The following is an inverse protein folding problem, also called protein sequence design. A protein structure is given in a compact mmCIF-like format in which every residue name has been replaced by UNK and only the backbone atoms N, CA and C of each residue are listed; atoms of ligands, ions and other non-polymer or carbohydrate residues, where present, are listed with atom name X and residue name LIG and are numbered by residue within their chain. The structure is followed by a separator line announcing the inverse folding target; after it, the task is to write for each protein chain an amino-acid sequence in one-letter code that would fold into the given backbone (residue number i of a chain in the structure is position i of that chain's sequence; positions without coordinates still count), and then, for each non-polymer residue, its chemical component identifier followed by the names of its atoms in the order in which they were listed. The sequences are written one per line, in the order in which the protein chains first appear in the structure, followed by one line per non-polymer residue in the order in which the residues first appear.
data_IF_696028412070
#
_entry.id   IF_696028412070
#
_cell.length_a   1.000
_cell.length_b   1.000
_cell.length_c   1.000
_cell.angle_alpha   90.00
_cell.angle_beta   90.00
_cell.angle_gamma   90.00
#
_symmetry.space_group_name_H-M   'P 1'
#
loop_
_entity.id
_entity.type
_entity.pdbx_description
1 polymer ?
#
# COMPACT_ATOMS: atom_id res chain seq x y z
N UNK A 1 14.35 23.46 20.92
CA UNK A 1 13.36 22.92 20.02
C UNK A 1 13.13 21.29 20.61
N UNK A 2 13.92 20.29 20.92
CA UNK A 2 13.83 18.88 21.29
C UNK A 2 12.74 18.90 22.59
N UNK A 3 13.50 19.65 23.73
CA UNK A 3 12.90 19.76 25.28
C UNK A 3 11.32 20.87 24.56
N UNK A 4 11.40 21.81 24.11
CA UNK A 4 9.68 22.17 24.00
C UNK A 4 8.98 21.13 23.45
N UNK A 5 9.55 20.72 21.85
CA UNK A 5 8.36 19.38 21.51
C UNK A 5 7.87 18.16 22.27
N UNK A 6 8.97 18.03 23.48
CA UNK A 6 8.87 16.65 24.45
C UNK A 6 7.52 17.51 25.92
N UNK A 7 7.47 18.53 25.78
CA UNK A 7 7.08 19.58 27.07
C UNK A 7 5.51 19.28 26.14
N UNK A 8 5.27 19.94 25.35
CA UNK A 8 4.14 20.06 24.27
C UNK A 8 3.33 18.58 23.95
N UNK A 9 4.13 17.36 23.69
CA UNK A 9 3.34 16.23 23.89
C UNK A 9 2.86 15.80 24.93
N UNK A 10 4.14 16.08 25.60
CA UNK A 10 3.34 15.94 27.89
C UNK A 10 2.25 16.75 27.93
N UNK A 11 2.36 17.37 27.26
CA UNK A 11 1.32 18.51 28.35
C UNK A 11 -0.04 18.10 27.54
N UNK A 12 -0.16 17.55 26.10
CA UNK A 12 -1.25 17.24 25.00
C UNK A 12 -2.26 15.95 25.78
N UNK A 13 -0.47 15.23 26.00
CA UNK A 13 -1.48 13.53 26.37
C UNK A 13 -1.97 13.61 27.44
N UNK A 14 -1.35 14.55 28.39
CA UNK A 14 -1.94 14.22 30.32
C UNK A 14 -3.98 15.34 29.69
N UNK A 15 -4.02 15.87 28.41
CA UNK A 15 -5.39 16.64 28.22
C UNK A 15 -6.11 15.42 27.28
N UNK A 16 -5.77 14.50 27.16
CA UNK A 16 -6.52 13.08 26.84
C UNK A 16 -7.40 12.46 28.07
N UNK A 17 -8.10 13.44 28.23
CA UNK A 17 -9.45 12.98 28.91
C UNK A 17 -10.83 12.44 28.53
N UNK A 18 -11.56 11.44 28.92
CA UNK A 18 -12.26 11.10 28.42
C UNK A 18 -13.73 11.64 28.19
N UNK A 19 -13.80 12.38 29.52
CA UNK A 19 -14.86 12.95 30.09
C UNK A 19 -15.63 14.26 29.02
N UNK A 20 -14.54 14.59 28.59
CA UNK A 20 -14.08 16.36 27.78
C UNK A 20 -15.43 15.68 26.46
N UNK A 21 -15.80 17.47 26.24
CA UNK A 21 -16.42 17.84 24.89
C UNK A 21 -15.86 16.63 23.53
N UNK A 22 -16.39 16.27 22.50
CA UNK A 22 -15.87 16.10 21.11
C UNK A 22 -14.57 16.61 20.44
N UNK A 23 -14.78 17.66 20.73
CA UNK A 23 -14.28 19.12 20.15
C UNK A 23 -13.18 19.41 20.36
N UNK A 24 -13.16 19.29 21.78
CA UNK A 24 -11.68 19.14 22.48
C UNK A 24 -11.06 18.28 22.76
N UNK A 25 -11.60 16.60 22.79
CA UNK A 25 -10.67 16.33 22.78
C UNK A 25 -10.29 15.73 21.47
N UNK A 26 -10.63 16.04 20.15
CA UNK A 26 -10.15 16.27 18.61
C UNK A 26 -8.92 16.88 18.95
N UNK A 27 -8.87 18.31 19.38
CA UNK A 27 -7.81 19.33 19.45
C UNK A 27 -6.61 18.67 19.88
N UNK A 28 -7.02 17.86 21.69
CA UNK A 28 -5.84 17.10 22.09
C UNK A 28 -5.13 16.14 21.12
N UNK A 29 -6.27 15.39 20.73
CA UNK A 29 -5.64 14.28 19.44
C UNK A 29 -4.64 14.73 18.53
N UNK A 30 -5.53 15.65 18.40
CA UNK A 30 -4.17 16.54 16.68
C UNK A 30 -3.33 16.99 17.14
N UNK A 31 -3.26 17.91 18.73
CA UNK A 31 -1.94 18.13 19.17
C UNK A 31 -1.07 17.21 19.58
N UNK A 32 -1.37 15.96 20.08
CA UNK A 32 -0.49 14.89 20.14
C UNK A 32 0.48 13.88 18.86
N UNK A 33 -1.02 14.08 18.06
CA UNK A 33 -0.63 13.24 16.51
C UNK A 33 0.92 14.44 15.55
N UNK A 34 0.29 15.59 15.80
CA UNK A 34 1.26 16.63 15.47
C UNK A 34 2.59 16.75 16.04
N UNK A 35 2.92 16.63 17.36
CA UNK A 35 4.22 16.65 17.63
C UNK A 35 4.62 14.99 17.49
N UNK A 36 3.72 13.77 17.49
CA UNK A 36 4.62 12.83 16.76
C UNK A 36 5.03 12.77 15.27
N UNK A 37 3.82 13.25 15.23
CA UNK A 37 4.17 13.20 13.22
C UNK A 37 5.67 13.67 12.49
N UNK A 38 6.50 14.57 13.52
CA UNK A 38 8.06 15.40 13.20
C UNK A 38 9.37 14.55 13.75
N UNK A 39 8.75 13.55 14.90
CA UNK A 39 9.45 12.37 15.27
C UNK A 39 10.08 11.42 14.90
N UNK A 40 11.46 11.71 14.38
CA UNK A 40 11.61 10.34 13.83
C UNK A 40 11.48 9.20 14.76
N UNK A 41 12.46 7.77 14.37
CA UNK A 41 12.84 6.81 15.33
C UNK A 41 13.84 7.50 16.33
N UNK A 42 13.56 7.27 17.85
CA UNK A 42 13.79 7.74 18.90
C UNK A 42 14.09 6.92 19.79
N UNK A 43 15.52 6.87 20.62
CA UNK A 43 15.76 6.02 21.87
C UNK A 43 16.10 7.29 23.11
N UNK A 44 15.66 8.42 22.59
CA UNK A 44 15.66 9.81 23.68
C UNK A 44 14.78 9.77 25.08
N UNK A 45 15.37 9.33 26.30
CA UNK A 45 14.70 9.39 26.98
C UNK A 45 13.46 10.38 27.67
N UNK A 46 14.37 11.85 26.64
CA UNK A 46 12.97 12.96 27.17
C UNK A 46 11.44 12.71 26.40
N UNK A 47 11.98 11.87 24.89
CA UNK A 47 10.37 11.68 24.25
C UNK A 47 9.83 10.65 24.77
N UNK A 48 10.49 9.64 25.02
CA UNK A 48 10.18 8.23 25.54
C UNK A 48 9.27 8.80 27.02
N UNK A 49 9.95 9.62 27.82
CA UNK A 49 9.36 10.13 29.17
C UNK A 49 7.88 10.97 28.65
N UNK A 50 8.02 11.73 27.85
CA UNK A 50 7.02 12.80 27.26
C UNK A 50 5.99 12.15 26.79
N UNK A 51 5.71 10.77 25.88
CA UNK A 51 5.03 9.99 25.43
C UNK A 51 4.01 9.21 26.18
N UNK A 52 4.95 8.81 27.74
CA UNK A 52 4.04 8.77 28.68
C UNK A 52 2.31 8.22 28.98
N UNK A 53 1.76 9.92 28.89
CA UNK A 53 0.60 9.94 29.24
C UNK A 53 -0.31 9.83 27.81
N UNK A 54 0.60 9.86 26.63
CA UNK A 54 -0.50 9.55 25.57
C UNK A 54 -0.30 8.25 25.31
N UNK A 55 0.46 7.32 25.78
CA UNK A 55 0.70 5.94 25.01
C UNK A 55 -0.49 5.36 26.27
N UNK A 56 -0.61 5.76 27.37
CA UNK A 56 -1.35 5.07 28.11
C UNK A 56 -2.99 5.67 28.48
N UNK A 57 -3.18 6.94 27.56
CA UNK A 57 -4.54 7.43 27.28
C UNK A 57 -5.55 6.91 25.85
N UNK A 58 -4.17 6.70 25.07
CA UNK A 58 -4.76 6.32 23.70
C UNK A 58 -4.99 4.57 23.53
N UNK A 59 -4.48 3.87 24.27
CA UNK A 59 -4.59 2.51 24.41
C UNK A 59 -5.93 2.05 25.44
N UNK A 60 -6.77 2.94 25.84
CA UNK A 60 -7.93 3.11 26.30
C UNK A 60 -9.03 2.49 25.75
N UNK A 61 -9.67 1.35 26.21
CA UNK A 61 -10.54 0.94 25.36
C UNK A 61 -11.50 1.99 25.17
N UNK A 62 -11.98 2.60 25.65
CA UNK A 62 -12.83 4.21 25.46
C UNK A 62 -12.58 5.12 24.18
N UNK A 63 -11.27 5.44 24.05
CA UNK A 63 -10.61 6.16 23.03
C UNK A 63 -10.56 5.00 21.48
N UNK A 64 -10.26 3.71 21.89
CA UNK A 64 -9.72 2.74 20.86
C UNK A 64 -11.31 2.65 20.05
N UNK A 65 -12.34 2.44 20.72
CA UNK A 65 -13.84 1.82 20.62
C UNK A 65 -14.77 3.25 20.46
N UNK A 66 -14.11 4.37 20.10
CA UNK A 66 -14.59 5.94 19.93
C UNK A 66 -15.55 5.65 18.88
N UNK A 67 -17.06 6.20 19.50
CA UNK A 67 -17.82 5.83 18.37
C UNK A 67 -17.64 6.76 17.27
N UNK A 68 -17.01 8.09 17.30
CA UNK A 68 -17.10 8.53 16.35
C UNK A 68 -15.86 8.07 15.34
N UNK A 69 -16.25 8.07 14.03
CA UNK A 69 -14.74 7.34 13.01
C UNK A 69 -13.66 8.01 12.78
N UNK A 70 -13.91 9.52 13.08
CA UNK A 70 -12.74 10.52 12.91
C UNK A 70 -11.98 10.64 13.65
N UNK A 71 -12.62 10.12 15.38
CA UNK A 71 -11.69 10.28 16.67
C UNK A 71 -10.88 9.44 16.27
N UNK A 72 -11.92 7.72 16.05
CA UNK A 72 -11.19 6.66 15.99
C UNK A 72 -9.73 6.90 15.40
N UNK A 73 -10.10 7.16 13.60
CA UNK A 73 -9.04 7.28 13.18
C UNK A 73 -7.98 7.78 13.47
N UNK A 74 -7.90 9.18 14.19
CA UNK A 74 -6.85 9.94 14.58
C UNK A 74 -6.21 9.23 15.69
N UNK A 75 -6.91 8.77 16.61
CA UNK A 75 -6.47 7.58 17.72
C UNK A 75 -5.27 6.61 17.01
N UNK A 76 -6.03 6.32 15.86
CA UNK A 76 -5.14 4.95 15.20
C UNK A 76 -4.21 5.50 14.68
N UNK A 77 -4.08 6.96 13.88
CA UNK A 77 -2.79 7.77 13.56
C UNK A 77 -1.62 7.67 14.45
N UNK A 78 -2.27 8.37 15.70
CA UNK A 78 -1.12 8.65 16.80
C UNK A 78 -0.38 7.37 17.32
N UNK A 79 -1.32 6.28 17.62
CA UNK A 79 -0.66 4.98 18.47
C UNK A 79 0.35 4.18 16.61
N UNK A 80 0.12 4.29 15.61
CA UNK A 80 0.85 3.50 15.13
C UNK A 80 2.76 4.78 14.82
N UNK A 81 2.08 5.91 14.53
CA UNK A 81 3.40 7.18 15.03
C UNK A 81 4.06 6.48 16.33
N UNK A 82 3.51 6.41 17.22
CA UNK A 82 4.16 6.12 18.56
C UNK A 82 5.07 4.75 18.08
N UNK A 83 4.07 3.49 17.73
CA UNK A 83 4.77 2.47 17.40
C UNK A 83 6.07 2.93 16.32
N UNK A 84 5.60 3.27 15.23
CA UNK A 84 7.18 3.88 14.93
C UNK A 84 8.06 4.67 15.16
N UNK A 85 7.93 5.40 16.31
CA UNK A 85 8.87 6.27 17.32
C UNK A 85 9.98 5.27 17.84
N UNK A 86 8.98 4.50 18.71
CA UNK A 86 9.41 3.16 19.68
C UNK A 86 10.43 2.20 18.85
N UNK A 87 10.20 2.07 17.38
CA UNK A 87 10.72 0.78 16.67
C UNK A 87 12.56 0.78 17.32
N UNK A 88 12.99 -0.85 17.45
CA UNK A 88 12.37 -1.89 16.91
C UNK A 88 11.67 -2.64 17.49
N UNK A 89 11.54 -2.03 19.09
CA UNK A 89 10.60 -2.54 20.10
C UNK A 89 9.16 -1.89 19.91
N UNK A 90 8.40 -2.82 19.83
CA UNK A 90 7.12 -2.23 20.18
C UNK A 90 6.68 -1.59 21.42
N UNK A 91 5.69 -0.51 21.43
CA UNK A 91 5.80 0.21 22.72
C UNK A 91 4.85 -0.16 23.86
N UNK A 92 3.91 -0.96 23.08
CA UNK A 92 2.86 -2.31 23.67
C UNK A 92 3.00 -3.40 24.09
N UNK A 93 2.13 -4.46 24.81
CA UNK A 93 2.27 -5.37 24.61
C UNK A 93 1.60 -6.26 23.77
N UNK A 94 1.70 -7.43 23.22
CA UNK A 94 1.38 -8.34 22.02
C UNK A 94 -0.46 -7.71 22.02
N UNK A 95 -1.10 -8.09 23.14
CA UNK A 95 -2.53 -8.27 22.68
C UNK A 95 -3.12 -6.85 22.82
N UNK A 96 -2.01 -5.76 23.26
CA UNK A 96 -2.62 -4.38 22.52
C UNK A 96 -2.43 -4.30 21.18
N UNK A 97 -1.21 -4.67 20.80
CA UNK A 97 -0.78 -4.35 19.66
C UNK A 97 -1.71 -5.09 18.50
N UNK A 98 -2.16 -6.26 18.77
CA UNK A 98 -3.37 -6.76 17.94
C UNK A 98 -4.46 -5.77 18.11
N UNK A 99 -5.17 -5.56 19.16
CA UNK A 99 -5.93 -4.15 19.27
C UNK A 99 -5.68 -3.32 17.96
N UNK A 100 -4.66 -2.97 18.24
CA UNK A 100 -4.31 -1.76 17.59
C UNK A 100 -4.35 -2.18 15.63
N UNK A 101 -3.39 -3.06 15.45
CA UNK A 101 -3.37 -3.59 14.25
C UNK A 101 -4.98 -4.01 13.56
N UNK A 102 -6.26 -4.12 14.73
CA UNK A 102 -7.28 -4.19 14.34
C UNK A 102 -8.11 -2.99 13.80
N UNK A 103 -7.72 -2.21 14.22
CA UNK A 103 -7.78 -0.36 14.22
C UNK A 103 -7.49 0.14 12.62
N UNK A 104 -5.94 -0.24 12.65
CA UNK A 104 -5.57 -0.42 11.48
C UNK A 104 -6.18 -0.69 10.11
N UNK A 105 -6.43 -1.63 10.14
CA UNK A 105 -7.17 -2.59 9.32
C UNK A 105 -8.27 -2.42 8.81
N UNK A 106 -9.22 -1.95 10.05
CA UNK A 106 -10.54 -1.45 9.58
C UNK A 106 -10.79 0.10 8.84
N UNK A 107 -9.21 0.85 9.09
CA UNK A 107 -8.61 1.74 8.52
C UNK A 107 -8.87 2.08 7.17
N UNK A 108 -8.59 0.86 6.73
CA UNK A 108 -8.52 0.56 5.02
C UNK A 108 -9.65 0.16 4.21
N UNK A 109 -10.76 -0.01 4.98
CA UNK A 109 -11.98 -0.47 4.09
C UNK A 109 -12.62 0.48 3.67
N UNK A 110 -12.30 1.86 3.83
CA UNK A 110 -13.77 2.73 3.28
C UNK A 110 -11.71 3.98 2.89
N UNK A 111 -11.18 3.31 2.23
CA UNK A 111 -10.03 3.93 1.16
C UNK A 111 -10.69 4.29 -0.12
N UNK A 112 -11.78 4.05 -0.78
CA UNK A 112 -12.63 3.98 -1.92
C UNK A 112 -13.79 5.44 -1.20
N UNK A 113 -13.95 5.42 0.00
CA UNK A 113 -14.92 6.84 0.42
C UNK A 113 -13.66 8.18 0.09
N UNK A 114 -14.02 8.47 -0.84
CA UNK A 114 -13.10 9.90 -1.04
C UNK A 114 -13.71 10.73 -0.15
N UNK A 115 -14.81 11.02 0.16
CA UNK A 115 -15.57 11.94 0.97
C UNK A 115 -15.72 12.09 2.43
N UNK A 116 -15.27 10.94 3.00
CA UNK A 116 -14.97 11.03 4.87
C UNK A 116 -14.55 9.66 5.37
N UNK A 117 -13.37 9.61 5.84
CA UNK A 117 -12.40 10.83 6.22
C UNK A 117 -11.18 10.50 5.38
N UNK A 118 -11.10 10.51 4.12
CA UNK A 118 -10.38 9.95 3.11
C UNK A 118 -8.98 10.00 3.59
N UNK A 119 -8.40 11.65 3.91
CA UNK A 119 -7.15 11.85 3.99
C UNK A 119 -6.16 11.49 5.33
N UNK A 120 -7.27 11.17 6.71
CA UNK A 120 -6.70 10.57 7.60
C UNK A 120 -6.35 8.79 7.08
N UNK A 121 -7.10 8.09 6.45
CA UNK A 121 -7.05 6.68 6.16
C UNK A 121 -5.70 6.66 5.53
N UNK A 122 -5.17 7.89 4.54
CA UNK A 122 -4.06 7.84 3.65
C UNK A 122 -3.02 8.40 4.31
N UNK A 123 -3.09 8.72 5.48
CA UNK A 123 -2.34 8.96 6.56
C UNK A 123 -2.09 8.53 7.08
N UNK A 124 -2.70 7.34 7.74
CA UNK A 124 -2.49 5.52 8.69
C UNK A 124 -1.76 4.85 7.43
N UNK A 125 -2.11 4.43 6.67
CA UNK A 125 -1.29 3.83 5.39
C UNK A 125 -0.35 4.83 4.68
N UNK A 126 0.10 5.46 4.73
CA UNK A 126 1.22 5.89 4.48
C UNK A 126 2.65 5.73 5.78
N UNK A 127 1.64 6.04 6.80
CA UNK A 127 2.39 5.15 8.07
C UNK A 127 3.27 4.24 8.13
N UNK A 128 2.13 3.12 7.94
CA UNK A 128 2.20 2.01 8.26
C UNK A 128 3.44 0.87 7.11
N UNK A 129 3.33 1.76 5.68
CA UNK A 129 4.12 2.06 4.36
C UNK A 129 5.66 2.07 5.05
N UNK A 130 5.54 3.29 5.64
CA UNK A 130 7.02 3.59 6.28
C UNK A 130 7.65 3.02 6.92
N UNK A 131 6.59 2.67 8.39
CA UNK A 131 7.16 1.78 9.36
C UNK A 131 7.77 0.42 9.30
N UNK A 132 6.57 -0.50 8.26
CA UNK A 132 6.50 -1.30 7.52
C UNK A 132 5.81 -2.03 8.51
N UNK A 133 4.93 -1.83 9.03
CA UNK A 133 3.99 -2.36 9.72
C UNK A 133 3.31 -3.54 10.09
N UNK A 134 3.15 -4.11 8.87
CA UNK A 134 3.21 -5.37 8.24
C UNK A 134 4.20 -6.53 8.85
N UNK A 135 5.42 -6.03 9.35
CA UNK A 135 6.49 -6.75 9.07
C UNK A 135 6.00 -7.28 11.02
N UNK A 136 5.63 -6.11 11.50
CA UNK A 136 5.16 -6.51 12.98
C UNK A 136 3.62 -7.65 13.22
N UNK A 137 2.85 -6.90 12.22
CA UNK A 137 1.96 -8.09 12.01
C UNK A 137 2.21 -9.50 11.98
N UNK A 138 2.92 -9.94 11.34
CA UNK A 138 3.39 -11.53 10.88
C UNK A 138 4.76 -12.01 12.31
N UNK A 139 5.19 -10.83 13.31
CA UNK A 139 5.91 -11.04 14.04
C UNK A 139 4.91 -11.51 15.54
N UNK A 140 3.82 -11.12 15.14
CA UNK A 140 2.95 -10.96 16.30
C UNK A 140 1.78 -12.53 15.69
N UNK A 141 1.76 -13.09 14.28
CA UNK A 141 0.91 -14.17 14.29
C UNK A 141 -0.49 -13.30 13.97
N UNK A 142 -0.16 -12.29 13.03
CA UNK A 142 -2.07 -11.64 12.77
C UNK A 142 -2.91 -11.88 11.20
N UNK A 143 -2.30 -13.93 11.07
CA UNK A 143 -2.61 -13.78 9.81
C UNK A 143 -3.77 -13.46 9.42
N UNK A 144 -5.03 -13.33 10.30
CA UNK A 144 -6.72 -13.16 10.26
C UNK A 144 -6.55 -11.33 9.39
N UNK A 145 -5.86 -10.68 10.63
CA UNK A 145 -5.95 -9.42 10.14
C UNK A 145 -4.83 -9.04 8.83
N UNK A 146 -4.17 -9.42 8.43
CA UNK A 146 -3.04 -9.92 6.95
C UNK A 146 -4.30 -10.20 6.07
N UNK A 147 -4.78 -11.19 6.01
CA UNK A 147 -5.89 -11.70 5.26
C UNK A 147 -7.30 -10.49 5.09
N UNK A 148 -7.84 -9.60 5.76
CA UNK A 148 -8.68 -8.74 5.79
C UNK A 148 -7.89 -7.56 5.38
N UNK A 149 -6.97 -7.31 5.68
CA UNK A 149 -6.06 -6.19 5.29
C UNK A 149 -5.71 -6.06 3.64
N UNK A 150 -5.53 -7.55 2.96
CA UNK A 150 -5.17 -7.71 1.39
C UNK A 150 -6.68 -7.58 1.06
N UNK A 151 -7.44 -8.12 1.13
CA UNK A 151 -9.17 -8.15 0.95
C UNK A 151 -9.73 -6.66 0.89
N UNK A 152 -9.57 -5.83 1.92
CA UNK A 152 -9.46 -3.87 1.82
C UNK A 152 -8.76 -3.52 0.49
N UNK A 153 -7.52 -4.18 0.37
CA UNK A 153 -7.20 -3.37 -0.75
C UNK A 153 -7.67 -3.46 -1.99
N UNK A 154 -7.36 -5.12 -2.18
CA UNK A 154 -8.43 -5.52 -3.21
C UNK A 154 -9.81 -5.00 -3.38
N UNK A 155 -10.51 -4.66 -2.75
CA UNK A 155 -11.62 -4.31 -2.66
C UNK A 155 -11.89 -2.59 -3.06
N UNK A 156 -11.04 -2.06 -2.23
CA UNK A 156 -11.42 -0.28 -2.31
C UNK A 156 -10.20 -0.06 -3.20
N UNK A 157 -9.34 -0.20 -3.85
CA UNK A 157 -8.87 0.42 -4.99
C UNK A 157 -9.12 0.60 -6.84
N UNK A 158 -8.69 2.30 -6.88
CA UNK A 158 -9.47 2.40 -8.06
C UNK A 158 -9.28 3.49 -8.45
N UNK A 159 -9.36 3.60 -9.74
CA UNK A 159 -8.56 4.64 -10.64
C UNK A 159 -8.45 6.23 -10.03
N UNK A 160 -9.46 6.20 -9.20
CA UNK A 160 -9.66 7.36 -8.46
C UNK A 160 -8.75 8.09 -7.73
N UNK A 161 -7.84 6.72 -6.98
CA UNK A 161 -6.88 7.44 -5.83
C UNK A 161 -5.30 7.66 -6.71
N UNK A 162 -5.11 8.68 -5.96
CA UNK A 162 -3.90 9.65 -6.69
C UNK A 162 -3.17 8.49 -6.20
N UNK A 163 -1.51 8.61 -6.66
CA UNK A 163 0.05 7.38 -7.62
C UNK A 163 -0.01 7.10 -5.88
N UNK A 164 0.46 7.89 -5.23
CA UNK A 164 0.88 7.81 -3.94
C UNK A 164 0.28 6.57 -3.09
N UNK A 165 -1.29 6.69 -2.98
CA UNK A 165 -1.88 5.65 -2.48
C UNK A 165 -1.64 4.10 -3.16
N UNK A 166 -2.02 4.38 -3.86
CA UNK A 166 -1.42 3.04 -4.74
C UNK A 166 -0.04 2.71 -4.36
N UNK A 167 0.70 3.38 -4.82
CA UNK A 167 1.91 3.25 -4.15
C UNK A 167 2.59 2.54 -3.09
N UNK A 168 1.57 3.23 -1.74
CA UNK A 168 1.61 2.83 -0.31
C UNK A 168 1.11 1.25 -0.41
N UNK A 169 0.02 1.12 -0.99
CA UNK A 169 -0.96 -0.46 -0.99
C UNK A 169 -0.03 -1.25 -1.42
N UNK A 170 0.42 -1.00 -2.50
CA UNK A 170 1.60 -2.00 -3.65
C UNK A 170 2.69 -2.39 -2.43
N UNK A 171 3.57 -1.05 -1.68
CA UNK A 171 4.32 -1.31 -0.83
C UNK A 171 4.20 -2.07 0.50
N UNK A 172 3.27 -2.19 0.92
CA UNK A 172 2.68 -3.01 1.88
C UNK A 172 2.58 -4.49 1.69
N UNK A 173 1.39 -4.21 0.71
CA UNK A 173 1.15 -6.01 0.04
C UNK A 173 2.56 -6.67 0.11
N UNK A 174 3.48 -6.08 -1.18
CA UNK A 174 4.78 -6.71 -1.78
C UNK A 174 5.98 -7.05 -0.23
N UNK A 175 5.46 -6.44 0.67
CA UNK A 175 6.68 -5.96 1.56
C UNK A 175 6.47 -7.38 2.71
N UNK A 176 4.84 -7.84 2.59
CA UNK A 176 4.30 -8.71 3.68
C UNK A 176 4.06 -10.06 2.89
N UNK A 177 4.30 -10.17 1.88
CA UNK A 177 4.39 -11.83 1.03
C UNK A 177 5.96 -11.82 1.18
N UNK A 178 6.60 -11.17 1.05
CA UNK A 178 8.38 -10.77 0.76
C UNK A 178 9.06 -11.50 2.35
N UNK A 179 8.40 -11.14 3.45
CA UNK A 179 8.74 -11.34 4.88
C UNK A 179 7.70 -12.48 5.83
N UNK A 180 6.94 -12.77 4.92
CA UNK A 180 6.28 -14.19 5.74
C UNK A 180 6.87 -15.23 5.12
N UNK A 181 6.84 -16.08 5.95
CA UNK A 181 7.59 -17.25 6.19
C UNK A 181 7.12 -18.34 5.30
N UNK A 182 5.74 -18.71 5.20
CA UNK A 182 4.93 -19.10 4.52
C UNK A 182 3.66 -18.37 3.76
N UNK A 183 3.12 -18.61 2.39
CA UNK A 183 1.64 -18.05 1.63
C UNK A 183 0.58 -18.85 1.96
N UNK A 184 -0.17 -18.30 2.80
CA UNK A 184 -1.40 -19.32 3.18
C UNK A 184 -2.44 -19.06 1.65
N UNK A 185 -3.17 -20.47 1.44
CA UNK A 185 -3.70 -20.37 0.66
C UNK A 185 -5.25 -19.49 0.54
N UNK A 186 -5.47 -19.03 1.52
CA UNK A 186 -6.94 -17.56 1.61
C UNK A 186 -6.04 -16.27 0.72
N UNK A 187 -4.71 -16.26 1.34
CA UNK A 187 -4.06 -15.00 0.91
C UNK A 187 -3.34 -15.16 -0.76
N UNK A 188 -3.12 -16.26 -1.55
CA UNK A 188 -3.33 -16.80 -2.80
C UNK A 188 -4.70 -16.84 -3.10
N UNK A 189 -5.90 -17.11 -2.81
CA UNK A 189 -7.22 -17.47 -3.27
C UNK A 189 -7.06 -15.46 -3.38
N UNK A 190 -7.11 -14.73 -2.57
CA UNK A 190 -7.42 -13.25 -2.72
C UNK A 190 -6.37 -12.42 -4.05
N UNK A 191 -5.21 -12.52 -3.91
CA UNK A 191 -4.67 -12.37 -5.45
C UNK A 191 -5.10 -12.99 -6.65
N UNK A 192 -5.52 -14.23 -6.13
CA UNK A 192 -6.08 -15.38 -8.00
C UNK A 192 -7.24 -14.34 -8.26
N UNK A 193 -8.23 -13.87 -7.56
CA UNK A 193 -9.30 -13.94 -7.97
C UNK A 193 -9.18 -12.06 -8.24
N UNK A 194 -8.10 -11.28 -7.48
CA UNK A 194 -7.62 -10.57 -7.94
C UNK A 194 -7.39 -10.55 -9.37
N UNK A 195 -6.49 -11.04 -10.19
CA UNK A 195 -6.31 -11.77 -11.82
C UNK A 195 -7.04 -11.89 -12.38
N UNK A 196 -8.03 -12.53 -12.09
CA UNK A 196 -9.10 -13.56 -13.14
C UNK A 196 -10.01 -12.52 -13.24
N UNK A 197 -10.45 -11.13 -12.87
CA UNK A 197 -11.44 -10.23 -13.07
C UNK A 197 -13.13 -10.42 -12.46
N UNK A 198 -12.84 -11.37 -11.18
CA UNK A 198 -14.25 -11.51 -10.54
C UNK A 198 -15.01 -10.48 -10.44
N UNK A 199 -16.43 -10.57 -10.67
CA UNK A 199 -17.64 -9.77 -10.88
C UNK A 199 -17.13 -8.42 -9.56
N UNK A 200 -17.05 -7.23 -10.14
CA UNK A 200 -16.96 -6.17 -9.06
C UNK A 200 -15.12 -5.82 -8.63
N UNK A 201 -14.23 -6.30 -9.60
CA UNK A 201 -13.03 -5.76 -8.96
C UNK A 201 -12.48 -4.45 -10.09
N UNK A 202 -12.17 -3.52 -9.64
CA UNK A 202 -12.07 -2.42 -10.18
C UNK A 202 -10.68 -2.31 -11.10
N UNK A 203 -10.28 -1.94 -12.76
CA UNK A 203 -9.35 -2.18 -13.18
C UNK A 203 -7.71 -1.73 -12.26
N UNK A 204 -8.02 -0.71 -11.81
CA UNK A 204 -6.75 -0.18 -10.89
C UNK A 204 -6.79 -1.53 -9.80
N UNK A 205 -7.37 -1.89 -9.45
CA UNK A 205 -7.07 -3.30 -8.32
C UNK A 205 -6.63 -4.43 -9.17
N UNK A 206 -6.58 -4.88 -10.53
CA UNK A 206 -5.94 -5.47 -11.29
C UNK A 206 -4.63 -5.58 -11.49
N UNK A 207 -4.71 -4.39 -12.02
CA UNK A 207 -2.90 -3.68 -12.09
C UNK A 207 -2.18 -3.65 -10.64
N UNK A 208 -2.89 -3.50 -9.85
CA UNK A 208 -2.10 -3.25 -8.26
C UNK A 208 -1.84 -4.94 -7.76
N UNK A 209 -2.80 -5.85 -7.95
CA UNK A 209 -2.08 -7.33 -7.83
C UNK A 209 -1.57 -7.92 -9.04
N UNK A 210 -1.73 -7.66 -9.95
CA UNK A 210 -0.38 -8.08 -11.22
C UNK A 210 0.89 -7.51 -10.72
N UNK A 211 1.01 -6.57 -10.30
CA UNK A 211 2.10 -5.62 -9.95
C UNK A 211 2.55 -6.54 -8.46
N UNK A 212 1.84 -6.86 -7.77
CA UNK A 212 2.42 -7.37 -6.73
C UNK A 212 2.63 -8.73 -6.84
N UNK A 213 2.26 -9.48 -7.56
CA UNK A 213 2.28 -10.87 -8.32
C UNK A 213 3.68 -11.09 -8.79
N UNK A 214 3.76 -10.10 -9.66
CA UNK A 214 5.14 -9.65 -10.60
C UNK A 214 6.40 -9.24 -9.67
N UNK A 215 6.31 -8.69 -8.79
CA UNK A 215 7.40 -8.35 -7.60
C UNK A 215 7.68 -9.49 -6.55
N UNK A 216 6.69 -10.24 -6.11
CA UNK A 216 6.66 -11.49 -5.34
C UNK A 216 7.08 -13.02 -6.24
N UNK A 217 7.49 -13.03 -7.10
CA UNK A 217 7.63 -14.05 -8.10
C UNK A 217 8.36 -14.62 -7.56
N UNK A 218 9.45 -14.83 -7.09
CA UNK A 218 9.96 -16.06 -6.10
C UNK A 218 9.46 -16.73 -4.84
N UNK A 219 8.54 -15.53 -4.34
CA UNK A 219 7.85 -16.42 -3.53
C UNK A 219 6.56 -16.89 -3.40
N UNK A 220 6.05 -16.51 -4.82
CA UNK A 220 4.51 -17.07 -4.73
C UNK A 220 5.16 -18.31 -5.48
N UNK A 221 6.01 -18.15 -6.39
CA UNK A 221 6.36 -19.56 -7.24
C UNK A 221 5.93 -21.23 -6.77
N UNK A 222 6.48 -21.51 -5.90
CA UNK A 222 6.56 -22.68 -4.90
C UNK A 222 4.80 -23.13 -5.21
N UNK A 223 4.20 -21.96 -4.57
CA UNK A 223 2.38 -22.58 -4.14
C UNK A 223 1.64 -22.70 -5.47
N UNK A 224 2.37 -21.66 -6.46
CA UNK A 224 1.32 -21.63 -7.56
C UNK A 224 1.65 -22.84 -8.70
N UNK A 225 2.55 -23.83 -8.29
CA UNK A 225 2.80 -24.87 -8.99
C UNK A 225 2.55 -26.34 -8.51
N UNK A 226 2.09 -26.38 -7.03
CA UNK A 226 2.23 -27.29 -6.06
C UNK A 226 -0.20 -27.71 -6.28
N UNK A 227 -1.01 -27.21 -7.05
CA UNK A 227 -2.21 -27.75 -7.67
C UNK A 227 -2.04 -28.83 -8.91
N UNK A 228 -0.45 -29.21 -9.17
CA UNK A 228 -0.32 -30.27 -10.54
C UNK A 228 0.24 -31.77 -9.73
N UNK A 229 0.16 -32.44 -8.63
CA UNK A 229 0.10 -33.66 -8.13
C UNK A 229 -0.59 -34.31 -8.10
N UNK A 230 -2.36 -33.88 -7.55
CA UNK A 230 -3.34 -34.44 -7.55
C UNK A 230 -4.31 -33.60 -8.14
N UNK A 231 -4.04 -33.74 -9.88
CA UNK A 231 -5.79 -33.70 -10.37
C UNK A 231 -5.02 -34.00 -12.07
N UNK A 232 -4.34 -35.03 -12.62
CA UNK A 232 -3.91 -35.05 -13.81
C UNK A 232 -5.67 -35.26 -15.14
N UNK A 233 -6.05 -33.90 -15.00
CA UNK A 233 -6.90 -33.76 -16.54
C UNK A 233 -7.15 -32.12 -16.32
N UNK A 234 -7.14 -31.60 -17.67
CA UNK A 234 -7.09 -30.49 -18.15
C UNK A 234 -6.37 -29.40 -17.72
N UNK A 235 -4.88 -29.73 -18.15
CA UNK A 235 -4.12 -28.40 -18.42
C UNK A 235 -4.29 -27.55 -19.74
N UNK A 236 -5.22 -26.52 -19.56
CA UNK A 236 -5.79 -24.97 -20.28
C UNK A 236 -6.03 -24.00 -19.79
N UNK A 237 -5.34 -23.59 -18.72
CA UNK A 237 -6.02 -22.39 -18.45
C UNK A 237 -4.33 -21.15 -17.26
N UNK A 238 -3.95 -20.54 -18.33
CA UNK A 238 -2.82 -19.53 -17.59
C UNK A 238 -1.85 -19.73 -18.97
N UNK A 239 -1.91 -20.44 -20.01
CA UNK A 239 -1.54 -19.80 -21.23
C UNK A 239 -1.86 -18.77 -22.24
N UNK A 240 -3.16 -18.39 -22.00
CA UNK A 240 -3.98 -17.36 -22.23
C UNK A 240 -4.21 -16.19 -22.14
N UNK A 241 -3.28 -15.97 -20.44
CA UNK A 241 -3.99 -14.45 -20.34
C UNK A 241 -2.65 -13.46 -20.44
N UNK A 242 -1.86 -14.19 -21.06
CA UNK A 242 -0.92 -13.53 -22.02
C UNK A 242 -1.04 -13.25 -23.50
N UNK A 243 -2.35 -13.06 -23.96
CA UNK A 243 -2.32 -12.66 -25.15
C UNK A 243 -2.76 -10.88 -25.77
N UNK A 244 -2.15 -10.21 -26.28
CA UNK A 244 -1.72 -8.98 -26.52
C UNK A 244 -3.09 -9.17 -27.67
N UNK A 245 -3.81 -7.88 -27.83
CA UNK A 245 -4.86 -7.81 -28.87
C UNK A 245 -4.20 -6.78 -29.86
N UNK A 246 -3.93 -7.95 -31.21
CA UNK A 246 -3.46 -7.20 -32.62
C UNK A 246 -4.70 -6.58 -32.70
N UNK A 247 -4.64 -5.08 -32.71
CA UNK A 247 -5.42 -4.22 -33.33
C UNK A 247 -4.94 -4.28 -34.81
N UNK A 248 -5.60 -4.87 -36.04
CA UNK A 248 -5.66 -4.78 -37.41
C UNK A 248 -5.57 -3.40 -37.87
N UNK A 249 -4.25 -3.33 -38.53
CA UNK A 249 -4.03 -1.62 -39.14
C UNK A 249 -4.54 -1.76 -40.50
N UNK A 250 -6.01 -1.04 -40.50
CA UNK A 250 -6.70 -0.73 -42.26
C UNK A 250 -6.14 0.47 -42.12
N UNK A 251 -5.31 1.01 -43.14
CA UNK A 251 -4.63 2.28 -43.77
C UNK A 251 -5.83 3.69 -43.99
N UNK A 252 -5.01 4.57 -43.57
CA UNK A 252 -5.28 6.45 -44.38
C UNK A 252 -6.38 7.25 -44.33
N UNK A 253 -6.68 8.25 -43.22
CA UNK A 253 -6.62 9.79 -43.50
C UNK A 253 -6.44 10.50 -42.38
N UNK A 254 -5.09 11.45 -43.13
CA UNK A 254 -4.59 12.66 -42.51
C UNK A 254 -5.80 13.51 -41.86
N UNK A 255 -5.79 13.97 -40.61
CA UNK A 255 -5.31 15.02 -40.04
C UNK A 255 -5.72 15.11 -38.58
N UNK A 256 -4.32 16.17 -38.50
CA UNK A 256 -3.82 16.78 -36.72
C UNK A 256 -4.00 16.13 -35.11
N UNK A 257 -2.77 16.08 -35.37
CA UNK A 257 -2.57 15.88 -33.25
C UNK A 257 -3.29 17.01 -33.03
N UNK A 258 -4.01 16.91 -32.12
CA UNK A 258 -4.36 17.50 -30.47
C UNK A 258 -4.10 16.96 -29.58
N UNK A 259 -2.79 17.12 -28.56
CA UNK A 259 -2.48 17.18 -27.11
C UNK A 259 -3.85 17.15 -25.98
N UNK A 260 -4.06 16.07 -25.52
CA UNK A 260 -4.79 16.16 -24.34
C UNK A 260 -3.88 16.37 -23.77
N UNK A 261 -3.76 17.91 -23.06
CA UNK A 261 -3.79 18.17 -21.92
C UNK A 261 -4.55 17.93 -20.44
N UNK A 262 -4.21 17.36 -19.74
CA UNK A 262 -5.31 16.56 -18.56
C UNK A 262 -4.98 18.30 -17.72
N UNK A 263 -5.61 19.34 -17.93
CA UNK A 263 -5.36 20.93 -16.88
C UNK A 263 -6.69 20.00 -15.93
N UNK A 264 -6.23 20.30 -14.75
CA UNK A 264 -6.71 19.34 -13.63
C UNK A 264 -6.41 20.94 -12.95
N UNK A 265 -6.84 22.01 -12.86
CA UNK A 265 -7.07 22.98 -12.28
C UNK A 265 -8.04 23.17 -11.81
N UNK A 266 -7.93 22.82 -10.33
CA UNK A 266 -8.86 22.85 -9.02
C UNK A 266 -8.96 21.79 -8.05
N UNK A 267 -7.53 21.29 -7.42
CA UNK A 267 -7.69 20.21 -6.70
C UNK A 267 -6.47 20.50 -6.15
N UNK A 268 -5.34 22.21 -6.43
CA UNK A 268 -4.45 22.23 -5.27
C UNK A 268 -4.31 22.47 -3.90
N UNK A 269 -5.50 22.91 -3.61
CA UNK A 269 -5.81 23.80 -2.88
C UNK A 269 -5.80 23.04 -1.00
N UNK A 270 -5.29 21.81 -1.31
CA UNK A 270 -5.12 21.18 0.63
C UNK A 270 -4.62 20.26 0.26
N UNK A 271 -3.03 20.53 -0.10
CA UNK A 271 -1.50 19.92 0.24
C UNK A 271 -1.05 20.55 0.60
N UNK A 272 -0.97 22.26 0.97
CA UNK A 272 -0.31 22.81 1.37
C UNK A 272 0.05 23.49 2.80
N UNK A 273 0.55 22.49 3.37
CA UNK A 273 1.24 23.06 4.77
C UNK A 273 0.77 21.97 5.90
N UNK A 274 1.88 20.99 5.69
CA UNK A 274 2.80 20.71 6.81
C UNK A 274 4.03 19.81 6.37
N UNK A 275 5.17 19.99 6.44
CA UNK A 275 6.42 19.46 6.17
C UNK A 275 6.67 18.73 4.68
N UNK A 276 7.72 18.99 3.66
CA UNK A 276 8.92 19.85 3.82
C UNK A 276 9.92 19.02 4.80
N UNK A 277 9.99 17.53 4.30
CA UNK A 277 11.50 17.38 4.47
C UNK A 277 10.79 15.61 4.08
N UNK A 278 10.97 15.40 2.43
CA UNK A 278 11.06 14.21 1.24
C UNK A 278 12.14 15.03 0.05
N UNK A 279 13.56 15.02 0.75
CA UNK A 279 14.40 15.26 0.26
C UNK A 279 14.75 13.42 -0.86
N UNK A 280 14.17 13.14 -1.64
CA UNK A 280 15.04 11.83 -2.84
C UNK A 280 15.61 12.56 -3.41
N UNK A 281 17.18 12.44 -3.13
CA UNK A 281 18.06 13.01 -3.96
C UNK A 281 17.93 12.84 -5.36
N UNK A 282 17.55 13.83 -5.92
CA UNK A 282 17.05 13.55 -7.58
C UNK A 282 18.23 14.23 -7.62
N UNK A 283 19.57 13.75 -8.54
CA UNK A 283 20.41 14.19 -9.52
C UNK A 283 21.24 13.18 -9.31
N UNK A 284 21.49 12.72 -10.98
CA UNK A 284 22.00 11.51 -11.88
C UNK A 284 22.08 10.31 -11.61
N UNK A 285 21.25 9.33 -12.76
CA UNK A 285 21.37 8.99 -13.77
C UNK A 285 20.89 9.25 -14.92
N UNK A 286 21.23 9.96 -15.49
CA UNK A 286 20.83 10.19 -17.05
C UNK A 286 21.49 9.08 -17.52
N UNK A 287 19.89 8.31 -18.24
CA UNK A 287 20.93 7.53 -19.82
C UNK A 287 20.48 8.45 -20.66
N UNK A 288 20.86 9.03 -21.27
CA UNK A 288 21.29 9.37 -22.83
C UNK A 288 21.52 8.15 -23.61
N UNK A 289 21.26 7.29 -24.17
CA UNK A 289 21.79 6.38 -25.33
C UNK A 289 22.95 7.11 -26.08
N UNK A 290 24.32 6.88 -25.68
CA UNK A 290 24.99 7.01 -26.88
C UNK A 290 25.93 5.52 -27.58
N UNK A 291 25.72 5.27 -29.09
CA UNK A 291 26.09 4.33 -29.04
C UNK A 291 27.22 3.15 -28.93
N UNK A 292 26.86 1.86 -28.29
CA UNK A 292 27.51 0.83 -28.72
C UNK A 292 26.60 -0.58 -29.02
N UNK A 293 27.08 -0.94 -30.16
CA UNK A 293 25.86 -1.51 -30.92
C UNK A 293 25.80 -2.76 -30.06
N UNK A 294 24.31 -3.17 -29.69
CA UNK A 294 24.00 -4.66 -29.79
C UNK A 294 22.47 -4.35 -30.57
N UNK A 295 22.50 -5.41 -31.70
CA UNK A 295 21.25 -4.93 -32.89
C UNK A 295 20.26 -5.81 -31.84
N UNK A 296 18.94 -5.59 -32.23
CA UNK A 296 17.61 -5.82 -31.63
C UNK A 296 17.43 -6.90 -32.88
N UNK A 297 17.31 -7.85 -32.45
CA UNK A 297 17.11 -9.07 -33.39
C UNK A 297 17.46 -10.64 -32.96
N UNK A 298 18.16 -10.94 -31.79
CA UNK A 298 19.13 -12.06 -31.39
C UNK A 298 18.42 -13.21 -31.33
N UNK A 299 17.03 -12.62 -30.34
CA UNK A 299 16.51 -13.77 -29.75
C UNK A 299 15.77 -15.41 -30.38
N UNK A 300 15.36 -14.73 -32.09
CA UNK A 300 14.69 -15.54 -32.56
C UNK A 300 15.70 -16.48 -33.81
N UNK A 301 16.85 -16.90 -33.34
CA UNK A 301 17.79 -17.62 -34.11
C UNK A 301 17.91 -19.28 -33.48
N UNK A 302 17.27 -19.81 -32.48
CA UNK A 302 17.06 -21.04 -32.08
C UNK A 302 15.69 -21.49 -32.01
N UNK A 303 15.43 -22.36 -33.47
CA UNK A 303 14.81 -23.58 -34.25
C UNK A 303 15.08 -23.89 -35.06
N UNK A 304 15.69 -24.93 -35.42
CA UNK A 304 15.71 -25.65 -36.74
C UNK A 304 15.04 -26.48 -37.57
N UNK A 305 14.63 -26.50 -38.44
CA UNK A 305 14.33 -28.19 -39.04
C UNK A 305 13.41 -27.49 -39.91
N UNK A 306 13.42 -27.21 -41.54
CA UNK A 306 13.34 -27.72 -42.75
C UNK A 306 11.76 -29.04 -42.87
N UNK A 307 11.17 -28.45 -44.04
CA UNK A 307 11.17 -28.24 -45.26
C UNK A 307 10.17 -27.38 -45.99
N UNK A 308 9.85 -26.92 -46.81
CA UNK A 308 9.67 -26.93 -48.26
C UNK A 308 7.78 -27.15 -48.39
N UNK A 309 7.15 -26.75 -48.99
CA UNK A 309 6.29 -26.65 -50.14
C UNK A 309 6.02 -25.32 -50.75
N UNK A 310 6.40 -25.54 -52.07
CA UNK A 310 6.18 -24.20 -53.02
C UNK A 310 4.98 -24.24 -53.89
N UNK A 311 4.42 -22.82 -53.53
CA UNK A 311 3.55 -21.78 -54.23
C UNK A 311 3.08 -22.53 -55.79
N UNK A 312 2.07 -22.07 -55.59
CA UNK A 312 1.46 -21.30 -56.84
C UNK A 312 -0.42 -21.36 -56.89
N UNK A 313 -0.85 -19.94 -56.72
CA UNK A 313 -2.12 -20.18 -57.00
C UNK A 313 -1.94 -19.81 -59.10
N UNK A 314 -2.96 -20.26 -59.41
CA UNK A 314 -3.17 -20.21 -60.98
C UNK A 314 -4.54 -19.24 -61.18
N UNK A 315 -4.77 -19.02 -61.59
CA UNK A 315 -5.62 -17.50 -62.02
C UNK A 315 -6.64 -16.76 -60.71
#
# INVERSE_FOLDING_TARGET
MVLDLGLKLYSAGQNLELHQPKDVLLSSLREVENCLSVVDQSDSEIFLWAMKPSMTSLVRSELMRYLDKYVRLTVTSCVILITGITAPKHPFNSNIMKEIFQLIVESFQGLDDIRSPFAKRVTILKIVAKIKACVIMLDLDCEDLILKMFQHFVDTTSENHAKNVIISILTIMTLTLNESDDISQQLLSILLAGLRQEQNISPAAQVLVTNVVKQCEEKLRPHLTVEHEEEESSKSEISEVVKEPEIENKDHSEHACEEVVFQNDSMERYVLEENADFCIDSNNNSLSLHDSGFHEGDWKKQLWVTDENEVQVLT
#
